data_IF_282808083492
#
_entry.id   IF_282808083492
#
_cell.length_a   1.000
_cell.length_b   1.000
_cell.length_c   1.000
_cell.angle_alpha   90.00
_cell.angle_beta   90.00
_cell.angle_gamma   90.00
#
_symmetry.space_group_name_H-M   'P 1'
#
loop_
_entity.id
_entity.type
_entity.pdbx_description
1 polymer ?
#
# COMPACT_ATOMS: atom_id res chain seq x y z
N UNK A 1 9.06 7.04 26.34
CA UNK A 1 8.54 8.01 26.36
C UNK A 1 9.12 9.39 26.97
N UNK A 2 8.79 10.26 25.47
CA UNK A 2 8.91 11.66 25.83
C UNK A 2 7.89 12.72 26.17
N UNK A 3 8.54 13.40 28.02
CA UNK A 3 7.71 13.90 28.85
C UNK A 3 7.72 15.14 27.73
N UNK A 4 6.62 15.97 27.78
CA UNK A 4 6.43 16.86 27.03
C UNK A 4 6.04 17.76 28.65
N UNK A 5 7.08 18.68 28.82
CA UNK A 5 7.83 19.70 29.86
C UNK A 5 6.69 20.84 29.41
N UNK A 6 5.59 20.97 30.26
CA UNK A 6 4.41 21.97 29.99
C UNK A 6 5.09 22.90 30.01
N UNK A 7 4.07 24.10 29.36
CA UNK A 7 4.36 25.32 29.28
C UNK A 7 4.74 26.13 30.49
N UNK A 8 3.68 25.13 31.98
CA UNK A 8 3.90 25.78 33.30
C UNK A 8 5.06 25.74 33.73
N UNK A 9 5.75 25.06 33.69
CA UNK A 9 7.23 24.75 34.73
C UNK A 9 8.49 25.40 33.10
N UNK A 10 8.18 26.10 32.01
CA UNK A 10 9.14 26.67 31.52
C UNK A 10 8.54 28.01 31.80
N UNK A 11 7.75 28.60 32.20
CA UNK A 11 6.85 29.92 32.76
C UNK A 11 7.57 29.92 34.02
N UNK A 12 7.72 29.20 34.87
CA UNK A 12 8.39 29.27 36.16
C UNK A 12 9.61 29.55 35.99
N UNK A 13 10.16 28.28 35.23
CA UNK A 13 12.09 28.66 35.43
C UNK A 13 12.16 30.37 34.65
N UNK A 14 11.72 31.06 33.93
CA UNK A 14 11.67 31.92 32.94
C UNK A 14 11.95 33.36 34.20
N UNK A 15 10.05 33.26 35.28
CA UNK A 15 10.16 33.58 36.49
C UNK A 15 11.71 33.51 37.33
N UNK A 16 12.18 32.54 38.02
CA UNK A 16 13.00 32.49 38.60
C UNK A 16 14.37 32.88 37.95
N UNK A 17 14.90 33.34 36.91
CA UNK A 17 15.68 33.43 36.16
C UNK A 17 15.68 35.16 36.11
N UNK A 18 14.51 35.47 36.13
CA UNK A 18 14.28 36.65 36.01
C UNK A 18 14.32 37.36 37.56
N UNK A 19 13.69 36.43 38.98
CA UNK A 19 13.81 37.01 39.78
C UNK A 19 15.34 37.44 40.52
N UNK A 20 16.23 35.75 39.73
CA UNK A 20 17.82 36.02 40.37
C UNK A 20 18.68 37.32 39.60
N UNK A 21 18.25 37.64 38.40
CA UNK A 21 19.11 38.54 37.70
C UNK A 21 18.70 39.92 37.89
N UNK A 22 17.59 40.32 38.78
CA UNK A 22 16.87 41.12 39.13
C UNK A 22 16.78 41.41 40.83
N UNK A 23 17.70 40.13 41.64
CA UNK A 23 17.97 39.69 42.78
C UNK A 23 18.87 41.08 43.29
N UNK A 24 18.45 41.92 44.31
CA UNK A 24 19.66 42.82 44.84
C UNK A 24 19.42 44.29 44.55
N UNK A 25 18.62 44.62 43.50
CA UNK A 25 17.78 46.13 43.02
C UNK A 25 16.71 46.68 43.79
N UNK A 26 16.29 45.41 44.04
CA UNK A 26 14.81 45.58 44.44
C UNK A 26 14.71 47.00 45.97
N UNK A 27 15.92 47.01 46.48
CA UNK A 27 15.68 48.42 47.76
C UNK A 27 16.22 49.42 46.48
N UNK A 28 16.22 49.61 45.33
CA UNK A 28 16.49 51.06 44.41
C UNK A 28 15.33 50.86 43.66
N UNK A 29 14.31 50.71 43.64
CA UNK A 29 13.39 50.35 42.36
C UNK A 29 12.47 52.04 42.61
N UNK A 30 12.60 52.73 42.42
CA UNK A 30 12.18 54.54 42.55
C UNK A 30 12.36 54.89 41.56
N UNK A 31 14.28 54.95 41.31
CA UNK A 31 15.14 55.64 39.96
C UNK A 31 14.61 55.11 38.75
N UNK A 32 14.26 55.97 37.78
CA UNK A 32 14.04 55.78 36.05
C UNK A 32 15.15 54.68 35.75
N UNK A 33 16.16 55.29 35.85
CA UNK A 33 17.59 54.44 35.58
C UNK A 33 17.30 53.12 36.00
N UNK A 34 16.89 52.46 36.68
CA UNK A 34 16.91 51.32 37.12
C UNK A 34 15.90 50.59 36.30
N UNK A 35 14.54 50.89 36.67
CA UNK A 35 13.38 50.78 35.83
C UNK A 35 14.21 50.39 34.00
N UNK A 36 14.31 51.36 33.33
CA UNK A 36 15.21 51.07 32.04
C UNK A 36 16.30 50.11 31.74
N UNK A 37 17.27 49.78 33.04
CA UNK A 37 17.89 48.63 33.11
C UNK A 37 17.10 47.63 32.98
N UNK A 38 16.48 47.13 33.86
CA UNK A 38 15.45 46.01 33.76
C UNK A 38 14.48 45.97 32.61
N UNK A 39 14.00 46.62 31.73
CA UNK A 39 13.07 46.37 30.99
C UNK A 39 14.40 46.11 29.50
N UNK A 40 15.78 46.42 29.59
CA UNK A 40 16.36 46.05 28.83
C UNK A 40 16.89 44.73 28.82
N UNK A 41 17.17 44.21 30.44
CA UNK A 41 17.41 43.07 30.31
C UNK A 41 16.26 41.56 29.98
N UNK A 42 14.88 42.12 30.21
CA UNK A 42 13.78 41.09 29.66
C UNK A 42 13.77 41.06 28.17
N UNK A 43 14.18 41.99 27.08
CA UNK A 43 13.92 41.87 26.04
C UNK A 43 15.24 41.16 25.40
N UNK A 44 16.63 41.66 26.05
CA UNK A 44 17.62 40.22 25.56
C UNK A 44 16.95 38.60 25.56
N UNK A 45 16.79 38.50 26.70
CA UNK A 45 16.58 37.00 27.25
C UNK A 45 15.28 36.57 26.67
N UNK A 46 14.45 37.31 25.53
CA UNK A 46 13.35 37.40 24.81
C UNK A 46 13.71 36.74 23.36
N UNK A 47 15.00 37.74 23.03
CA UNK A 47 15.23 38.11 21.80
C UNK A 47 16.55 36.47 21.40
N UNK A 48 17.12 35.85 22.87
CA UNK A 48 18.03 35.16 22.05
C UNK A 48 17.63 33.41 21.99
N UNK A 49 16.20 33.37 22.50
CA UNK A 49 15.32 32.41 22.49
C UNK A 49 14.73 31.97 20.83
N UNK A 50 14.22 32.88 20.34
CA UNK A 50 13.99 32.78 18.71
C UNK A 50 14.85 32.64 17.68
N UNK A 51 15.64 33.03 17.88
CA UNK A 51 17.03 32.35 16.98
C UNK A 51 17.46 30.79 17.24
N UNK A 52 16.91 30.13 18.18
CA UNK A 52 17.44 28.78 18.35
C UNK A 52 15.97 27.81 17.60
N UNK A 53 14.76 28.62 17.78
CA UNK A 53 13.91 27.51 16.97
C UNK A 53 13.74 27.84 16.09
N UNK A 54 14.17 28.72 15.07
CA UNK A 54 14.33 28.33 13.86
C UNK A 54 15.23 27.15 12.98
N UNK A 55 16.67 27.13 13.58
CA UNK A 55 17.32 25.60 13.57
C UNK A 55 17.32 24.39 13.69
N UNK A 56 15.87 24.46 14.51
CA UNK A 56 15.51 22.52 14.78
C UNK A 56 14.07 22.58 13.75
N UNK A 57 13.38 23.72 13.29
CA UNK A 57 12.41 23.20 12.14
C UNK A 57 12.40 22.75 11.33
N UNK A 58 14.17 23.23 10.46
CA UNK A 58 14.15 23.29 9.39
C UNK A 58 14.69 21.80 8.60
N UNK A 59 14.81 20.92 9.80
CA UNK A 59 15.39 19.06 9.20
C UNK A 59 14.12 18.90 9.53
N UNK A 60 13.15 18.75 10.54
CA UNK A 60 11.63 18.04 10.54
C UNK A 60 10.36 18.21 8.63
N UNK A 61 10.87 19.88 8.64
CA UNK A 61 9.92 20.07 7.80
C UNK A 61 10.74 19.09 6.40
N UNK A 62 11.77 19.26 6.28
CA UNK A 62 12.45 18.01 5.26
C UNK A 62 12.43 16.40 5.18
N UNK A 63 12.16 16.22 6.45
CA UNK A 63 12.04 14.45 6.68
C UNK A 63 10.73 14.26 6.36
N UNK A 64 9.34 15.06 6.72
CA UNK A 64 7.54 15.14 6.62
C UNK A 64 7.42 15.29 4.89
N UNK A 65 8.54 16.51 4.25
CA UNK A 65 8.75 16.39 2.86
C UNK A 65 9.05 15.39 2.04
N UNK A 66 10.15 14.86 2.51
CA UNK A 66 10.61 13.40 1.62
C UNK A 66 9.63 12.12 2.08
N UNK A 67 8.71 11.70 3.31
CA UNK A 67 8.23 11.10 3.04
C UNK A 67 6.56 10.89 2.56
N UNK A 68 6.40 12.69 2.51
CA UNK A 68 5.60 12.49 1.47
C UNK A 68 5.42 12.29 -0.01
N UNK A 69 6.71 12.58 -0.24
CA UNK A 69 7.18 12.22 -1.95
C UNK A 69 7.54 10.70 -1.69
N UNK A 70 7.98 10.24 -0.82
CA UNK A 70 7.51 8.59 -0.82
C UNK A 70 6.55 7.64 -0.82
N UNK A 71 5.09 8.75 -0.20
CA UNK A 71 4.22 8.09 -0.30
C UNK A 71 3.54 8.08 -1.92
N UNK A 72 3.74 8.25 -2.91
CA UNK A 72 3.07 8.62 -4.40
C UNK A 72 3.83 7.46 -5.54
N UNK A 73 4.43 5.97 -4.42
CA UNK A 73 5.17 5.49 -5.55
C UNK A 73 3.49 4.43 -4.94
N UNK A 74 2.89 4.39 -5.66
CA UNK A 74 1.54 3.46 -5.56
C UNK A 74 1.72 1.50 -5.82
N UNK A 75 1.64 1.08 -4.69
CA UNK A 75 2.14 -0.31 -4.76
C UNK A 75 1.28 -0.80 -5.60
N UNK A 76 1.02 -1.33 -6.86
CA UNK A 76 0.43 -2.05 -7.73
C UNK A 76 -0.07 -3.49 -7.36
N UNK A 77 -1.18 -3.36 -6.92
CA UNK A 77 -1.89 -4.66 -6.57
C UNK A 77 -1.94 -5.75 -7.55
N UNK A 78 -1.01 -6.81 -7.36
CA UNK A 78 -0.61 -8.02 -7.45
C UNK A 78 -1.13 -8.85 -7.61
N UNK A 79 -2.39 -9.13 -8.74
CA UNK A 79 -3.34 -10.50 -9.49
C UNK A 79 -2.80 -11.61 -9.35
N UNK A 80 -3.13 -12.68 -8.73
CA UNK A 80 -2.45 -14.08 -9.20
C UNK A 80 -3.42 -14.14 -10.41
N UNK A 81 -2.64 -14.99 -11.47
CA UNK A 81 -3.06 -15.64 -12.83
C UNK A 81 -4.55 -16.87 -12.32
N UNK A 82 -5.58 -16.17 -13.16
CA UNK A 82 -6.89 -16.67 -13.62
C UNK A 82 -7.62 -16.00 -12.57
N UNK A 83 -7.45 -14.97 -11.78
CA UNK A 83 -8.88 -14.39 -10.69
C UNK A 83 -9.11 -12.58 -11.49
N UNK A 84 -10.22 -12.86 -11.82
CA UNK A 84 -10.57 -11.27 -12.67
C UNK A 84 -10.41 -10.27 -11.59
N UNK A 85 -9.79 -9.39 -12.00
CA UNK A 85 -9.20 -8.51 -11.26
C UNK A 85 -10.01 -7.17 -10.52
N UNK A 86 -11.68 -7.38 -11.09
CA UNK A 86 -12.77 -6.79 -10.89
C UNK A 86 -13.26 -7.17 -9.73
N UNK A 87 -13.07 -8.77 -9.15
CA UNK A 87 -13.57 -9.65 -8.05
C UNK A 87 -13.10 -8.89 -6.67
N UNK A 88 -11.51 -8.52 -6.79
CA UNK A 88 -11.15 -8.14 -5.83
C UNK A 88 -10.94 -6.73 -5.52
N UNK A 89 -10.94 -6.42 -3.88
CA UNK A 89 -11.03 -4.60 -3.74
C UNK A 89 -10.43 -3.79 -3.83
N UNK A 90 -10.26 -3.15 -4.83
CA UNK A 90 -9.32 -1.76 -4.74
C UNK A 90 -8.74 -1.37 -3.79
N UNK A 91 -7.23 -1.33 -3.43
CA UNK A 91 -6.66 -1.03 -2.59
C UNK A 91 -6.39 0.52 -2.43
N UNK A 92 -6.05 1.27 -3.48
CA UNK A 92 -6.67 3.02 -3.20
C UNK A 92 -8.06 3.30 -3.32
N UNK A 93 -8.90 2.59 -3.26
CA UNK A 93 -10.13 2.61 -2.80
C UNK A 93 -10.65 2.76 -1.24
N UNK A 94 -10.12 1.61 -1.07
CA UNK A 94 -10.23 1.41 0.63
C UNK A 94 -9.19 2.20 1.30
N UNK A 95 -8.30 2.60 0.64
CA UNK A 95 -7.59 3.82 0.78
C UNK A 95 -7.94 5.44 0.64
N UNK A 96 -9.09 5.76 0.12
CA UNK A 96 -9.96 6.47 -0.30
C UNK A 96 -8.94 7.20 -1.65
N UNK A 97 -8.32 6.73 -2.33
CA UNK A 97 -7.02 7.67 -2.79
C UNK A 97 -7.47 7.47 -4.62
N UNK A 98 -8.29 6.46 -5.03
CA UNK A 98 -8.52 5.96 -6.15
C UNK A 98 -9.30 7.10 -7.08
N UNK A 99 -8.79 7.64 -8.05
CA UNK A 99 -9.13 8.16 -9.07
C UNK A 99 -10.17 7.57 -10.03
N UNK A 100 -9.89 6.23 -10.19
CA UNK A 100 -9.99 5.69 -11.27
C UNK A 100 -11.90 5.64 -10.89
N UNK A 101 -12.55 5.55 -10.29
CA UNK A 101 -13.96 5.06 -10.31
C UNK A 101 -14.50 4.36 -10.36
N UNK A 102 -15.80 4.04 -11.42
CA UNK A 102 -16.21 2.52 -12.09
C UNK A 102 -15.71 2.20 -12.98
N UNK A 103 -14.63 3.15 -13.31
CA UNK A 103 -13.40 2.25 -14.73
C UNK A 103 -12.40 1.71 -13.70
N UNK A 104 -12.21 1.70 -12.66
CA UNK A 104 -10.79 1.11 -11.93
C UNK A 104 -11.10 -0.78 -12.17
N UNK A 105 -9.57 -0.89 -12.38
CA UNK A 105 -9.46 -2.83 -13.05
C UNK A 105 -10.04 -3.37 -11.86
N UNK A 106 -10.41 -2.81 -10.51
CA UNK A 106 -10.52 -3.04 -9.22
C UNK A 106 -11.81 -2.95 -8.38
N UNK A 107 -12.71 -3.72 -7.88
CA UNK A 107 -14.26 -3.37 -7.28
C UNK A 107 -13.58 -2.50 -6.57
N UNK A 108 -15.01 -1.62 -6.24
CA UNK A 108 -15.01 -0.49 -5.47
C UNK A 108 -16.17 -0.42 -4.49
N UNK A 109 -16.72 -1.97 -4.02
CA UNK A 109 -17.99 -2.46 -3.28
C UNK A 109 -17.33 -2.88 -2.17
N UNK A 110 -17.71 -2.30 -1.20
CA UNK A 110 -16.79 -2.09 0.64
C UNK A 110 -17.27 -3.36 0.42
N UNK A 111 -18.79 -3.96 0.40
CA UNK A 111 -19.08 -5.30 1.02
C UNK A 111 -18.50 -6.20 -0.01
N UNK A 112 -17.72 -6.14 -0.50
CA UNK A 112 -16.60 -7.94 -1.06
C UNK A 112 -15.84 -8.00 0.13
N UNK A 113 -15.14 -6.76 1.23
CA UNK A 113 -14.47 -6.94 2.29
C UNK A 113 -15.24 -7.53 3.15
N UNK A 114 -16.06 -7.78 3.64
CA UNK A 114 -17.39 -7.97 4.59
C UNK A 114 -17.59 -9.49 4.13
N UNK A 115 -17.49 -9.58 2.78
CA UNK A 115 -17.81 -10.63 2.61
C UNK A 115 -16.81 -12.36 2.87
N UNK A 116 -15.48 -11.54 3.22
CA UNK A 116 -14.32 -12.66 3.51
C UNK A 116 -14.46 -13.19 4.58
N UNK A 117 -14.96 -12.42 5.46
CA UNK A 117 -15.37 -13.51 7.04
C UNK A 117 -16.66 -14.80 6.79
N UNK A 118 -15.63 -15.78 7.88
CA UNK A 118 -16.49 -17.28 7.44
C UNK A 118 -17.89 -16.53 7.86
N UNK A 119 -18.85 -17.41 7.40
CA UNK A 119 -20.60 -17.18 7.57
C UNK A 119 -20.16 -17.93 8.74
N UNK A 120 -21.43 -17.58 9.79
CA UNK A 120 -21.33 -18.61 11.14
C UNK A 120 -22.63 -19.73 10.38
N UNK A 121 -21.98 -20.94 10.20
CA UNK A 121 -22.87 -22.65 10.10
C UNK A 121 -24.37 -22.59 11.17
N UNK A 122 -23.88 -21.96 12.20
CA UNK A 122 -25.23 -22.20 12.88
C UNK A 122 -26.46 -20.82 13.21
N UNK A 123 -26.33 -19.89 12.56
CA UNK A 123 -26.99 -19.04 12.26
C UNK A 123 -27.82 -18.56 10.89
N UNK A 124 -28.95 -18.75 10.72
CA UNK A 124 -29.99 -18.91 9.48
C UNK A 124 -29.67 -17.05 9.45
N UNK A 125 -28.91 -16.53 8.46
CA UNK A 125 -29.20 -15.06 7.75
C UNK A 125 -30.57 -14.59 7.73
N UNK A 126 -31.85 -15.41 7.38
CA UNK A 126 -32.89 -14.81 6.83
C UNK A 126 -33.96 -14.57 7.53
N UNK A 127 -33.88 -14.25 8.89
CA UNK A 127 -34.51 -13.95 10.09
C UNK A 127 -34.98 -14.69 11.29
N UNK A 128 -34.64 -14.03 12.62
CA UNK A 128 -36.02 -13.56 13.69
C UNK A 128 -36.22 -14.79 14.62
N UNK A 129 -35.22 -16.12 13.61
CA UNK A 129 -35.02 -17.70 15.24
C UNK A 129 -33.72 -16.96 15.74
N UNK A 130 -33.46 -16.71 16.46
CA UNK A 130 -31.83 -17.03 17.18
C UNK A 130 -31.23 -18.08 16.84
N UNK A 131 -30.12 -18.33 18.14
CA UNK A 131 -29.07 -19.26 17.68
C UNK A 131 -29.94 -20.57 17.69
N UNK A 132 -30.19 -21.52 17.31
CA UNK A 132 -31.01 -22.88 17.37
C UNK A 132 -30.50 -24.30 18.79
N UNK A 133 -30.84 -23.99 19.48
CA UNK A 133 -31.08 -24.41 20.43
C UNK A 133 -30.67 -25.49 19.80
N UNK A 134 -29.42 -26.72 20.45
CA UNK A 134 -29.21 -28.42 20.34
C UNK A 134 -31.00 -28.94 21.13
N UNK A 135 -31.81 -28.22 22.07
CA UNK A 135 -32.63 -29.12 22.81
C UNK A 135 -33.90 -29.09 21.57
N UNK A 136 -33.98 -28.36 21.17
CA UNK A 136 -35.46 -27.99 20.39
C UNK A 136 -35.58 -28.46 18.83
N UNK A 137 -34.42 -29.67 18.39
CA UNK A 137 -33.76 -30.12 17.45
C UNK A 137 -35.37 -30.80 16.30
N UNK A 138 -36.22 -31.17 17.61
CA UNK A 138 -37.36 -31.95 17.24
C UNK A 138 -38.57 -30.98 16.54
N UNK A 139 -38.48 -29.51 16.55
CA UNK A 139 -39.09 -28.79 16.48
C UNK A 139 -38.42 -27.66 14.69
N UNK A 140 -37.51 -27.89 14.04
CA UNK A 140 -36.89 -27.42 13.18
C UNK A 140 -36.35 -28.86 12.16
N UNK A 141 -36.93 -28.69 10.71
CA UNK A 141 -36.08 -29.19 9.94
C UNK A 141 -35.08 -28.57 9.26
N UNK A 142 -34.24 -29.24 8.67
CA UNK A 142 -32.49 -28.74 8.09
C UNK A 142 -32.85 -28.71 6.54
N UNK A 143 -32.49 -27.65 6.04
CA UNK A 143 -32.89 -27.80 4.37
C UNK A 143 -32.01 -28.84 4.01
N UNK A 144 -32.73 -29.40 2.85
CA UNK A 144 -31.87 -30.54 2.43
C UNK A 144 -30.53 -29.96 1.49
N UNK A 145 -30.74 -29.07 0.73
CA UNK A 145 -29.98 -28.31 -0.36
C UNK A 145 -28.51 -27.00 1.22
N UNK A 146 -28.99 -27.18 1.70
CA UNK A 146 -28.58 -26.64 2.70
C UNK A 146 -27.44 -27.60 3.54
N UNK A 147 -27.99 -28.81 3.19
CA UNK A 147 -27.10 -29.83 4.07
C UNK A 147 -25.60 -29.96 2.79
N UNK A 148 -26.38 -30.44 1.72
CA UNK A 148 -25.39 -30.65 0.20
C UNK A 148 -24.63 -29.31 -0.45
N UNK A 149 -25.13 -28.08 -0.11
CA UNK A 149 -24.16 -27.33 -0.17
C UNK A 149 -23.36 -26.72 0.84
N UNK A 150 -23.45 -27.42 2.03
CA UNK A 150 -22.18 -27.28 2.79
C UNK A 150 -20.98 -28.51 3.11
N UNK A 151 -21.76 -29.47 2.41
CA UNK A 151 -20.50 -30.53 2.44
C UNK A 151 -20.07 -30.68 1.22
N UNK A 152 -20.66 -29.63 0.27
CA UNK A 152 -19.95 -29.12 -1.63
C UNK A 152 -19.00 -28.26 -1.27
N UNK A 153 -18.80 -27.44 0.21
CA UNK A 153 -18.20 -26.19 0.72
C UNK A 153 -18.77 -25.56 -0.50
N UNK A 154 -20.22 -25.06 -1.20
CA UNK A 154 -21.03 -24.02 -2.17
C UNK A 154 -21.61 -23.11 -1.31
N UNK A 155 -21.94 -23.36 0.15
CA UNK A 155 -22.08 -22.62 1.36
C UNK A 155 -21.43 -20.98 1.26
N UNK A 156 -21.92 -20.10 0.82
CA UNK A 156 -21.86 -18.89 1.05
C UNK A 156 -22.67 -17.68 0.51
N UNK A 157 -21.98 -16.43 0.78
CA UNK A 157 -22.88 -14.97 1.16
C UNK A 157 -24.19 -14.89 -0.08
N UNK A 158 -23.80 -15.69 -1.35
CA UNK A 158 -23.91 -15.64 -2.49
C UNK A 158 -24.90 -17.18 -2.43
N UNK A 159 -24.78 -18.06 -1.97
CA UNK A 159 -25.33 -19.01 -1.91
C UNK A 159 -27.37 -18.76 -1.81
N UNK A 160 -28.05 -19.69 -2.56
CA UNK A 160 -29.39 -18.89 -2.75
C UNK A 160 -30.17 -20.53 -3.24
N UNK A 161 -31.18 -20.81 -2.04
CA UNK A 161 -31.49 -22.28 -1.97
C UNK A 161 -32.21 -21.99 -2.86
N UNK A 162 -32.57 -23.53 -3.35
CA UNK A 162 -33.20 -23.88 -4.68
C UNK A 162 -34.85 -23.96 -4.36
N UNK A 163 -35.32 -24.38 -2.69
CA UNK A 163 -36.26 -24.40 -2.32
C UNK A 163 -37.34 -23.26 -1.65
N UNK A 164 -36.57 -21.74 -3.21
CA UNK A 164 -37.39 -20.82 -2.52
C UNK A 164 -36.38 -20.05 -2.28
N UNK A 165 -35.20 -19.67 -1.86
CA UNK A 165 -33.99 -18.85 -1.35
C UNK A 165 -34.47 -18.36 -0.42
N UNK A 166 -34.71 -17.02 0.13
CA UNK A 166 -35.25 -16.57 0.98
C UNK A 166 -36.13 -16.97 1.84
N UNK A 167 -37.15 -17.30 1.16
CA UNK A 167 -38.21 -17.96 1.95
C UNK A 167 -38.26 -19.75 2.18
N UNK A 168 -37.47 -20.31 1.62
CA UNK A 168 -37.57 -21.72 2.26
C UNK A 168 -38.01 -22.11 3.19
N UNK A 169 -38.91 -22.98 3.83
CA UNK A 169 -39.67 -22.87 4.42
C UNK A 169 -38.84 -23.98 5.90
N UNK A 170 -37.77 -24.39 5.05
CA UNK A 170 -36.39 -25.28 6.49
C UNK A 170 -35.64 -24.07 6.37
N UNK A 171 -35.08 -24.58 7.37
CA UNK A 171 -34.60 -23.69 8.21
C UNK A 171 -32.62 -24.10 7.89
N UNK A 172 -31.78 -22.74 7.09
CA UNK A 172 -30.38 -22.99 6.19
C UNK A 172 -29.42 -22.58 7.77
N UNK A 173 -29.46 -23.50 9.06
CA UNK A 173 -28.59 -23.64 9.84
C UNK A 173 -28.24 -24.55 10.67
N UNK A 174 -27.24 -25.54 11.27
CA UNK A 174 -26.86 -26.28 11.70
C UNK A 174 -27.22 -26.28 13.35
N UNK A 175 -28.26 -26.90 14.20
CA UNK A 175 -27.92 -26.86 15.26
C UNK A 175 -26.51 -26.47 15.81
N UNK A 176 -26.45 -26.22 17.24
CA UNK A 176 -25.69 -25.67 18.18
C UNK A 176 -24.67 -26.93 18.65
N UNK A 177 -23.44 -27.46 17.75
CA UNK A 177 -22.81 -28.59 18.29
C UNK A 177 -22.91 -29.63 16.90
N UNK A 178 -23.37 -29.49 15.72
CA UNK A 178 -23.31 -30.78 14.90
C UNK A 178 -22.18 -29.92 13.96
N UNK A 179 -21.11 -31.38 14.26
CA UNK A 179 -19.36 -30.60 13.48
C UNK A 179 -19.80 -31.76 12.45
N UNK A 180 -19.69 -30.91 11.08
CA UNK A 180 -19.28 -31.99 10.03
C UNK A 180 -18.06 -32.62 10.16
N UNK A 181 -18.29 -33.72 9.84
CA UNK A 181 -17.32 -34.77 9.41
C UNK A 181 -16.78 -34.24 7.90
N UNK A 182 -15.60 -33.43 7.67
CA UNK A 182 -14.83 -32.98 6.72
C UNK A 182 -14.38 -33.90 6.67
N UNK A 183 -14.39 -35.19 4.99
CA UNK A 183 -13.27 -36.16 4.50
C UNK A 183 -11.90 -35.25 4.73
N UNK A 184 -10.85 -35.91 5.30
CA UNK A 184 -9.55 -35.71 5.05
C UNK A 184 -9.18 -35.87 3.48
N UNK A 185 -9.53 -34.67 2.95
CA UNK A 185 -8.81 -34.54 1.47
C UNK A 185 -7.69 -34.31 1.92
N UNK A 186 -6.30 -35.31 2.11
CA UNK A 186 -5.50 -35.18 2.36
C UNK A 186 -4.52 -33.55 0.79
N UNK A 187 -4.93 -32.47 1.23
CA UNK A 187 -4.37 -31.44 0.32
C UNK A 187 -3.11 -32.13 -0.21
N UNK A 188 -3.63 -32.53 -1.90
CA UNK A 188 -2.49 -32.74 -2.83
C UNK A 188 -1.25 -31.61 -3.19
N UNK A 189 -1.60 -30.45 -2.30
CA UNK A 189 -1.08 -28.81 -2.26
C UNK A 189 -0.40 -28.94 -1.03
N UNK A 190 0.43 -30.06 -0.24
CA UNK A 190 1.53 -30.02 0.61
C UNK A 190 2.36 -29.39 -0.13
N UNK A 191 2.84 -27.91 -0.61
CA UNK A 191 4.21 -28.03 -0.93
C UNK A 191 5.21 -28.90 -0.51
N UNK A 192 5.59 -29.86 -1.22
CA UNK A 192 6.57 -30.78 -1.20
C UNK A 192 8.38 -30.23 -0.98
N UNK A 193 8.22 -30.45 0.47
CA UNK A 193 9.50 -30.34 0.85
C UNK A 193 10.87 -30.58 -0.36
N UNK A 194 12.04 -29.42 0.21
CA UNK A 194 12.80 -29.22 -1.04
C UNK A 194 13.34 -30.94 -1.26
N UNK A 195 14.06 -31.18 0.03
CA UNK A 195 14.13 -32.46 0.15
C UNK A 195 13.14 -33.98 -0.42
N UNK A 196 11.85 -33.67 -0.55
CA UNK A 196 11.16 -34.34 -1.35
C UNK A 196 10.94 -34.10 -2.68
N UNK A 197 11.04 -32.94 -3.08
CA UNK A 197 11.37 -32.66 -4.41
C UNK A 197 12.46 -33.02 -4.87
N UNK A 198 13.75 -33.16 -4.47
CA UNK A 198 15.09 -33.72 -5.03
C UNK A 198 15.08 -35.43 -4.91
N UNK A 199 14.31 -36.06 -4.01
CA UNK A 199 14.20 -37.33 -3.94
C UNK A 199 13.15 -37.93 -5.12
N UNK A 200 11.80 -37.34 -5.42
CA UNK A 200 11.49 -37.71 -6.94
C UNK A 200 12.16 -37.34 -7.82
N UNK A 201 13.13 -36.11 -8.14
CA UNK A 201 13.59 -36.14 -9.46
C UNK A 201 14.85 -37.01 -10.01
N UNK A 202 15.63 -37.62 -8.17
CA UNK A 202 16.45 -38.84 -8.24
C UNK A 202 16.02 -39.79 -8.69
N UNK A 203 14.60 -39.91 -8.20
CA UNK A 203 14.07 -41.63 -8.72
C UNK A 203 13.95 -41.31 -10.29
N UNK A 204 13.30 -39.96 -10.98
CA UNK A 204 12.83 -40.35 -12.56
C UNK A 204 13.97 -39.84 -13.03
N UNK A 205 15.58 -39.89 -12.68
CA UNK A 205 16.49 -40.18 -13.44
C UNK A 205 17.14 -41.09 -13.38
N UNK A 206 16.72 -41.83 -12.98
CA UNK A 206 17.09 -43.45 -12.94
C UNK A 206 18.84 -44.01 -12.86
N UNK A 207 19.46 -44.65 -12.76
CA UNK A 207 20.80 -45.35 -11.79
C UNK A 207 21.82 -45.06 -13.38
N UNK A 208 21.06 -44.56 -14.60
CA UNK A 208 22.18 -44.00 -15.76
C UNK A 208 22.50 -42.52 -15.62
N UNK A 209 23.70 -42.48 -15.24
CA UNK A 209 23.84 -40.95 -15.09
C UNK A 209 25.80 -40.98 -14.94
N UNK A 210 25.84 -39.56 -15.72
CA UNK A 210 27.61 -39.71 -16.27
C UNK A 210 28.55 -39.02 -15.21
N UNK A 211 29.28 -40.19 -14.64
CA UNK A 211 29.86 -39.54 -13.58
C UNK A 211 30.55 -37.89 -13.87
N UNK A 212 30.36 -37.41 -12.57
CA UNK A 212 30.96 -35.93 -12.72
C UNK A 212 32.66 -35.74 -12.40
N UNK A 213 33.25 -36.32 -13.63
CA UNK A 213 34.80 -35.96 -13.97
C UNK A 213 35.16 -35.02 -13.95
N UNK A 214 36.16 -34.48 -13.74
CA UNK A 214 37.21 -32.55 -14.17
C UNK A 214 36.40 -32.46 -15.87
N UNK A 215 37.14 -33.64 -16.44
CA UNK A 215 36.78 -33.31 -17.93
C UNK A 215 34.92 -32.90 -18.31
N UNK A 216 34.44 -34.03 -17.86
CA UNK A 216 32.89 -34.10 -18.09
C UNK A 216 32.30 -32.53 -17.29
N UNK A 217 32.84 -32.25 -16.19
CA UNK A 217 32.48 -30.65 -15.59
C UNK A 217 32.79 -29.30 -16.36
N UNK A 218 34.08 -29.46 -16.93
CA UNK A 218 34.31 -28.32 -17.50
C UNK A 218 33.46 -28.20 -18.72
N UNK A 219 33.18 -29.41 -19.39
CA UNK A 219 32.06 -29.11 -20.34
C UNK A 219 30.62 -28.58 -20.46
N UNK A 220 30.31 -29.63 -19.16
CA UNK A 220 28.88 -28.77 -18.69
C UNK A 220 28.99 -27.18 -18.26
N UNK A 221 30.27 -27.03 -17.63
CA UNK A 221 30.65 -25.31 -17.68
C UNK A 221 30.86 -24.57 -18.72
N UNK A 222 31.09 -24.95 -19.72
CA UNK A 222 31.46 -24.14 -21.31
C UNK A 222 29.89 -23.96 -21.44
N UNK A 223 29.06 -25.33 -21.22
CA UNK A 223 27.65 -25.29 -22.02
C UNK A 223 26.49 -24.07 -21.06
N UNK A 224 26.62 -24.28 -19.88
CA UNK A 224 25.94 -23.77 -19.05
C UNK A 224 25.83 -21.94 -18.80
N UNK A 225 26.98 -21.23 -19.40
CA UNK A 225 27.14 -19.79 -18.48
C UNK A 225 26.02 -19.59 -19.45
N UNK A 226 25.69 -20.04 -21.05
CA UNK A 226 25.13 -19.34 -21.55
C UNK A 226 23.09 -18.97 -21.42
N UNK A 227 22.69 -19.85 -20.28
CA UNK A 227 21.51 -19.96 -19.94
C UNK A 227 21.24 -18.97 -19.19
N UNK A 228 22.09 -18.27 -17.93
CA UNK A 228 22.05 -17.36 -17.25
C UNK A 228 21.70 -16.00 -17.86
N UNK A 229 22.79 -15.56 -19.11
CA UNK A 229 23.19 -14.29 -20.02
C UNK A 229 21.60 -14.39 -20.89
N UNK A 230 20.67 -15.63 -21.11
CA UNK A 230 19.62 -15.48 -21.80
C UNK A 230 18.15 -14.78 -21.70
N UNK A 231 18.05 -15.24 -20.12
CA UNK A 231 17.20 -15.16 -19.13
C UNK A 231 17.45 -13.39 -18.74
N UNK A 232 18.60 -12.98 -18.27
CA UNK A 232 18.68 -11.63 -17.95
C UNK A 232 18.55 -10.49 -19.31
N UNK A 233 18.74 -11.41 -20.54
CA UNK A 233 18.79 -10.11 -21.41
C UNK A 233 17.31 -9.58 -22.01
N UNK A 234 16.01 -10.45 -21.73
CA UNK A 234 14.80 -9.73 -21.72
C UNK A 234 14.59 -8.71 -21.02
N UNK A 235 15.08 -7.59 -21.79
CA UNK A 235 13.81 -6.13 -21.24
C UNK A 235 14.33 -6.05 -19.68
N UNK A 236 15.20 -5.80 -19.58
CA UNK A 236 15.94 -4.90 -18.18
C UNK A 236 15.80 -3.72 -19.08
N UNK A 237 15.17 -2.57 -18.70
CA UNK A 237 15.50 -1.19 -18.61
C UNK A 237 16.64 -0.66 -18.36
N UNK A 238 17.56 -0.48 -19.05
CA UNK A 238 19.30 -0.16 -18.95
C UNK A 238 19.37 0.68 -17.12
N UNK A 239 19.94 0.67 -15.90
CA UNK A 239 19.99 1.30 -15.56
C UNK A 239 20.79 2.60 -15.39
N UNK A 240 20.62 3.42 -14.67
CA UNK A 240 21.15 4.71 -14.99
C UNK A 240 22.85 4.77 -14.99
N UNK A 241 23.55 3.83 -14.31
CA UNK A 241 24.90 3.44 -13.99
C UNK A 241 25.41 2.76 -15.35
N UNK A 242 24.23 2.04 -16.41
CA UNK A 242 24.84 1.31 -17.26
C UNK A 242 24.26 2.63 -18.63
N UNK A 243 23.45 3.25 -18.67
CA UNK A 243 23.12 4.05 -19.13
C UNK A 243 24.15 5.49 -19.15
N UNK A 244 24.95 6.07 -18.49
CA UNK A 244 26.01 6.85 -18.29
C UNK A 244 27.26 6.01 -18.50
N UNK A 245 27.53 4.77 -18.88
CA UNK A 245 28.79 4.21 -19.31
C UNK A 245 28.74 3.59 -20.59
N UNK A 246 27.22 3.45 -21.24
CA UNK A 246 27.09 3.45 -22.64
C UNK A 246 26.68 4.36 -23.04
N UNK A 247 26.49 5.63 -22.72
CA UNK A 247 26.34 7.05 -23.66
C UNK A 247 26.41 8.25 -22.63
N UNK A 248 28.26 8.39 -21.85
CA UNK A 248 28.53 9.86 -21.73
C UNK A 248 27.51 10.74 -22.12
N UNK A 249 27.48 10.80 -23.19
CA UNK A 249 27.12 12.32 -24.11
C UNK A 249 26.00 12.61 -23.57
N UNK A 250 25.18 11.52 -23.51
CA UNK A 250 23.40 11.93 -22.78
C UNK A 250 23.32 12.50 -21.29
N UNK A 251 24.50 12.59 -20.72
CA UNK A 251 24.65 12.76 -19.69
C UNK A 251 25.55 14.28 -19.42
N UNK A 252 24.89 15.19 -19.97
CA UNK A 252 26.33 16.67 -20.07
C UNK A 252 25.43 17.31 -19.03
N UNK A 253 25.65 18.15 -18.25
CA UNK A 253 25.17 18.84 -17.16
C UNK A 253 24.94 19.93 -17.78
N UNK A 254 24.01 20.63 -18.64
CA UNK A 254 23.49 21.62 -19.08
C UNK A 254 24.20 23.26 -18.55
N UNK A 255 25.51 23.22 -18.25
CA UNK A 255 25.65 24.54 -17.06
C UNK A 255 25.64 25.89 -17.65
N UNK A 256 24.76 26.09 -18.71
CA UNK A 256 24.40 27.02 -19.46
C UNK A 256 22.74 27.26 -19.49
N UNK A 257 22.41 27.16 -18.16
CA UNK A 257 20.78 27.73 -18.16
C UNK A 257 20.86 28.83 -17.70
N UNK A 258 21.44 29.91 -17.91
CA UNK A 258 21.93 31.54 -18.19
C UNK A 258 21.02 32.45 -18.92
N UNK A 259 19.49 32.40 -19.40
CA UNK A 259 19.31 33.48 -19.78
C UNK A 259 18.94 33.69 -20.82
N UNK A 260 18.25 32.30 -21.29
CA UNK A 260 17.53 32.47 -23.02
C UNK A 260 15.82 32.45 -22.49
N UNK A 261 15.37 33.26 -22.23
CA UNK A 261 13.92 33.88 -22.27
C UNK A 261 13.69 32.94 -23.66
N UNK A 262 13.07 31.76 -23.44
CA UNK A 262 11.85 30.88 -24.44
C UNK A 262 10.71 31.32 -24.42
N UNK A 263 10.78 32.44 -25.68
CA UNK A 263 9.62 33.30 -26.28
C UNK A 263 8.38 32.50 -26.36
N UNK A 264 7.51 32.47 -25.15
CA UNK A 264 6.33 31.42 -25.45
C UNK A 264 5.09 31.94 -26.54
N UNK A 265 5.39 33.24 -26.73
CA UNK A 265 4.37 33.84 -27.90
C UNK A 265 4.86 32.66 -28.88
N UNK A 266 5.78 32.57 -29.43
CA UNK A 266 6.01 31.93 -30.79
C UNK A 266 5.34 30.54 -30.92
N UNK A 267 5.31 29.96 -29.32
CA UNK A 267 5.27 28.70 -29.54
C UNK A 267 3.61 28.44 -29.25
N UNK A 268 3.02 29.66 -28.41
CA UNK A 268 1.34 29.40 -28.89
C UNK A 268 0.48 29.90 -30.18
N UNK A 269 1.29 30.86 -30.99
CA UNK A 269 1.44 31.30 -32.37
C UNK A 269 1.42 29.78 -33.42
N UNK A 270 2.39 28.90 -33.03
CA UNK A 270 2.50 27.57 -33.53
C UNK A 270 1.92 27.02 -33.44
N UNK A 271 1.12 26.72 -32.37
CA UNK A 271 0.12 25.52 -31.95
C UNK A 271 -1.27 25.98 -32.36
N UNK A 272 -1.39 27.35 -32.40
CA UNK A 272 -3.05 28.15 -32.85
C UNK A 272 -3.15 27.99 -34.56
N UNK A 273 -1.63 28.06 -35.61
CA UNK A 273 -1.07 27.51 -36.64
C UNK A 273 -2.19 26.13 -37.37
N UNK A 274 -1.11 25.02 -36.51
CA UNK A 274 -1.99 23.73 -36.50
C UNK A 274 -3.10 23.27 -35.72
N UNK A 275 -3.95 24.37 -35.05
CA UNK A 275 -5.01 24.24 -34.59
C UNK A 275 -5.75 24.61 -35.88
N UNK A 276 -6.21 25.87 -36.68
CA UNK A 276 -7.20 26.27 -37.51
C UNK A 276 -6.60 25.78 -38.70
N UNK A 277 -5.18 25.16 -39.12
CA UNK A 277 -5.38 23.89 -39.83
C UNK A 277 -6.28 22.87 -40.21
N UNK A 278 -6.23 22.24 -38.94
CA UNK A 278 -7.30 21.08 -38.53
C UNK A 278 -8.44 21.46 -39.14
N UNK A 279 -9.28 22.45 -38.46
CA UNK A 279 -10.20 22.96 -38.43
C UNK A 279 -11.07 22.86 -39.81
N UNK A 280 -9.78 23.59 -41.09
CA UNK A 280 -10.06 23.83 -42.33
C UNK A 280 -9.96 22.48 -43.52
N UNK A 281 -9.19 21.15 -42.71
CA UNK A 281 -9.54 20.42 -42.85
C UNK A 281 -10.68 19.16 -42.91
N UNK A 282 -11.17 19.49 -41.41
CA UNK A 282 -12.14 18.80 -40.82
C UNK A 282 -13.85 19.69 -41.80
N UNK A 283 -13.54 21.18 -42.26
CA UNK A 283 -14.81 21.13 -42.81
C UNK A 283 -15.04 21.36 -44.74
N UNK A 284 -13.91 20.62 -45.44
CA UNK A 284 -13.41 20.35 -46.05
C UNK A 284 -14.13 19.13 -46.40
N UNK A 285 -13.68 18.24 -45.33
CA UNK A 285 -14.28 16.54 -45.38
C UNK A 285 -15.74 16.34 -45.06
N UNK A 286 -16.22 17.63 -44.91
CA UNK A 286 -17.75 17.42 -44.41
C UNK A 286 -18.69 18.21 -45.88
N UNK A 287 -18.26 18.58 -46.50
CA UNK A 287 -18.80 18.98 -48.02
C UNK A 287 -18.37 17.81 -49.05
N UNK A 288 -17.83 16.64 -49.01
CA UNK A 288 -18.26 15.66 -49.88
C UNK A 288 -18.87 14.34 -49.38
#
# INVERSE_FOLDING_TARGET
MGQKVSEKSEKKEKKKEFEDKTFGLKNKNKSNKVKKYIDGLQKNIISSKESDKKKKEAPKKKEDEIAALFQTVEEIQKVPPGVDPKSILCDSFKKGKCTKGKRCAFSHDLLLENKKAKINLYADPREKRGLIDAKKLSEYVICKYFMEAVEQKHYGWFWICPNGGDKCPDVHAFPEGYVIEEPLVEDEARELTMEEFIETEREKLGKTGTPVTAETFSQWMKEHPYRYERGLQKKKRLTGRELFSQKPDMFQDDECTEGLDVDYKLREDLENVDEELFQEIEELEIQE
#
